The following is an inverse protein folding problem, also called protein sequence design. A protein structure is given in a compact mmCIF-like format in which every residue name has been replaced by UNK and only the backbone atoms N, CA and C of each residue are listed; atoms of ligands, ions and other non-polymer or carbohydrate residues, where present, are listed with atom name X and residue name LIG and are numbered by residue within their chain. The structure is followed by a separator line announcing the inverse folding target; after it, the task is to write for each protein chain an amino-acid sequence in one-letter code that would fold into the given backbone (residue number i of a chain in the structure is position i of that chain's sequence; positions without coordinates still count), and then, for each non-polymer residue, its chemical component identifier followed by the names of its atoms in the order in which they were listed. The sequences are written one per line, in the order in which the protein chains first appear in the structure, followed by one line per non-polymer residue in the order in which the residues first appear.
data_IF_175014691922
#
_entry.id   IF_175014691922
#
_cell.length_a   1.000
_cell.length_b   1.000
_cell.length_c   1.000
_cell.angle_alpha   90.00
_cell.angle_beta   90.00
_cell.angle_gamma   90.00
#
_symmetry.space_group_name_H-M   'P 1'
#
loop_
_entity.id
_entity.type
_entity.pdbx_description
1 polymer ?
#
# COMPACT_ATOMS: atom_id res chain seq x y z
N UNK A 1 -1.92 -3.67 20.05
CA UNK A 1 -0.98 -4.08 20.95
C UNK A 1 -0.85 -5.45 20.56
N UNK A 2 -0.03 -6.13 20.95
CA UNK A 2 0.32 -7.51 20.50
C UNK A 2 1.42 -8.28 21.84
N UNK A 3 0.46 -9.19 22.22
CA UNK A 3 1.67 -9.42 23.76
C UNK A 3 1.57 -9.01 25.11
N UNK A 4 0.83 -7.73 24.73
CA UNK A 4 1.29 -6.79 25.64
C UNK A 4 2.14 -5.65 25.22
N UNK A 5 2.16 -5.68 24.23
CA UNK A 5 3.71 -4.74 23.88
C UNK A 5 2.53 -3.56 23.00
N UNK A 6 2.81 -2.33 23.25
CA UNK A 6 2.02 -1.19 22.15
C UNK A 6 2.92 -1.07 20.82
N UNK A 7 2.16 -1.13 19.94
CA UNK A 7 2.80 -1.92 18.36
C UNK A 7 3.33 0.08 18.07
N UNK A 8 3.11 0.87 18.38
CA UNK A 8 3.15 2.13 18.34
C UNK A 8 1.92 2.86 17.57
N UNK A 9 2.23 3.54 16.70
CA UNK A 9 0.98 4.42 16.15
C UNK A 9 2.08 4.33 14.07
N UNK A 10 1.58 4.15 13.69
CA UNK A 10 2.14 3.65 12.21
C UNK A 10 1.93 5.16 11.16
N UNK A 11 0.88 5.30 11.61
CA UNK A 11 0.11 6.64 10.97
C UNK A 11 1.29 7.49 11.21
N UNK A 12 1.14 8.20 12.77
CA UNK A 12 2.50 8.73 13.47
C UNK A 12 3.61 8.61 12.75
N UNK A 13 4.21 7.65 12.92
CA UNK A 13 5.30 7.05 12.25
C UNK A 13 5.60 7.17 10.67
N UNK A 14 4.69 7.04 9.99
CA UNK A 14 5.06 7.29 8.46
C UNK A 14 5.13 8.58 7.71
N UNK A 15 3.94 9.57 9.06
CA UNK A 15 3.77 11.06 8.24
C UNK A 15 5.33 11.31 9.07
N UNK A 16 5.75 11.25 10.19
CA UNK A 16 7.10 11.56 10.56
C UNK A 16 8.35 11.32 9.97
N UNK A 17 8.17 10.30 9.21
CA UNK A 17 8.91 10.19 8.01
C UNK A 17 9.34 11.12 7.11
N UNK A 18 8.05 11.36 6.47
CA UNK A 18 7.71 12.41 5.74
C UNK A 18 8.02 14.05 6.34
N UNK A 19 7.86 14.00 7.20
CA UNK A 19 8.19 15.47 7.88
C UNK A 19 10.06 15.85 8.34
N UNK A 20 10.49 14.24 8.52
CA UNK A 20 11.91 14.20 8.14
C UNK A 20 12.72 14.04 7.31
N UNK A 21 11.80 14.26 6.00
CA UNK A 21 12.42 14.52 4.73
C UNK A 21 12.23 13.26 3.80
N UNK A 22 11.52 12.42 3.94
CA UNK A 22 11.49 10.94 3.25
C UNK A 22 10.43 11.78 1.99
N UNK A 23 10.96 11.02 0.70
CA UNK A 23 9.74 11.41 -0.10
C UNK A 23 8.79 10.56 -0.63
N UNK A 24 9.17 9.26 0.02
CA UNK A 24 8.15 8.43 -0.31
C UNK A 24 8.39 7.06 1.33
N UNK A 25 7.03 6.49 1.55
CA UNK A 25 6.99 5.44 2.74
C UNK A 25 6.43 3.99 2.21
N UNK A 26 7.17 2.74 1.85
CA UNK A 26 6.69 1.79 2.02
C UNK A 26 6.74 1.14 3.10
N UNK A 27 5.72 0.50 3.41
CA UNK A 27 5.08 -0.17 4.68
C UNK A 27 5.14 -1.75 4.60
N UNK A 28 5.38 -2.68 5.44
CA UNK A 28 5.14 -4.07 5.74
C UNK A 28 4.91 -4.67 7.26
N UNK A 29 4.18 -5.49 7.07
CA UNK A 29 4.13 -6.24 8.62
C UNK A 29 3.19 -7.14 8.88
N UNK A 30 2.18 -6.27 9.06
CA UNK A 30 0.93 -6.77 9.05
C UNK A 30 0.26 -7.97 8.33
N UNK A 31 1.62 -8.69 7.26
CA UNK A 31 1.25 -9.42 6.19
C UNK A 31 -0.52 -9.69 5.58
N UNK A 32 -0.67 -8.30 5.44
CA UNK A 32 -2.01 -7.85 4.15
C UNK A 32 -2.07 -6.42 3.81
N UNK A 33 -2.76 -5.95 2.85
CA UNK A 33 -2.56 -4.61 2.16
C UNK A 33 -3.37 -3.89 3.20
N UNK A 34 -3.00 -2.47 3.40
CA UNK A 34 -3.50 -1.69 4.16
C UNK A 34 -3.81 -0.60 3.17
N UNK A 35 -4.52 0.93 4.00
CA UNK A 35 -4.49 2.20 3.37
C UNK A 35 -2.97 2.68 2.57
N UNK A 36 -3.52 3.61 1.45
CA UNK A 36 -2.32 4.71 0.80
C UNK A 36 -2.92 5.77 1.62
N UNK A 37 -1.87 7.02 1.53
CA UNK A 37 -2.00 8.20 1.86
C UNK A 37 -1.32 9.50 1.28
N UNK A 38 -1.76 10.37 0.52
CA UNK A 38 -0.88 11.54 0.20
C UNK A 38 -0.42 12.42 1.24
N UNK A 39 0.33 12.68 1.77
CA UNK A 39 0.32 13.54 2.94
C UNK A 39 1.65 14.36 2.94
N UNK A 40 1.26 15.58 2.58
CA UNK A 40 2.25 16.62 2.25
C UNK A 40 2.77 16.55 0.69
N UNK A 41 1.77 15.86 -0.24
CA UNK A 41 2.30 15.75 -1.28
C UNK A 41 3.62 14.25 -1.69
N UNK A 42 3.23 13.65 -0.70
CA UNK A 42 4.19 12.29 -0.30
C UNK A 42 3.38 11.35 -0.89
N UNK A 43 3.37 9.99 -0.71
CA UNK A 43 2.94 8.83 -1.21
C UNK A 43 3.24 8.15 0.19
N UNK A 44 2.15 7.94 1.04
CA UNK A 44 2.64 6.65 2.05
C UNK A 44 1.76 5.46 1.61
N UNK A 45 2.70 4.00 1.19
CA UNK A 45 1.70 3.05 1.49
C UNK A 45 1.74 1.64 3.26
N UNK A 46 0.69 2.13 3.69
CA UNK A 46 0.76 1.79 5.00
C UNK A 46 1.15 0.21 5.12
N UNK A 47 1.30 -0.77 4.24
CA UNK A 47 1.05 -1.78 4.06
C UNK A 47 0.79 -2.63 2.58
N UNK A 48 1.92 -3.51 2.14
CA UNK A 48 1.89 -4.29 0.55
C UNK A 48 1.82 -5.37 0.21
N UNK A 49 1.26 -5.99 1.99
CA UNK A 49 0.97 -7.65 2.06
C UNK A 49 1.84 -8.41 1.64
N UNK A 50 1.74 -10.05 1.41
CA UNK A 50 3.10 -10.72 1.08
C UNK A 50 3.23 -10.53 -0.36
N UNK A 51 3.83 -9.92 -0.91
CA UNK A 51 4.57 -10.29 -2.31
C UNK A 51 6.12 -11.17 -2.32
N UNK A 52 5.46 -12.27 -2.92
CA UNK A 52 7.27 -13.04 -3.85
C UNK A 52 7.73 -13.78 -2.42
N UNK A 53 6.48 -14.21 -1.52
CA UNK A 53 7.42 -14.56 -0.29
C UNK A 53 7.63 -16.27 0.35
N UNK A 54 8.72 -16.83 0.26
CA UNK A 54 8.80 -18.12 0.55
C UNK A 54 8.21 -18.82 1.86
N UNK A 55 8.31 -20.20 1.71
CA UNK A 55 7.97 -20.79 2.71
C UNK A 55 7.35 -20.96 4.09
N UNK A 56 6.42 -20.72 5.03
CA UNK A 56 6.48 -19.81 6.24
C UNK A 56 5.41 -18.63 6.33
N UNK A 57 5.35 -18.33 5.61
CA UNK A 57 4.25 -17.07 5.52
C UNK A 57 2.75 -17.58 4.97
N UNK A 58 1.51 -17.27 5.69
CA UNK A 58 0.30 -17.82 4.99
C UNK A 58 0.40 -16.92 4.06
N UNK A 59 -0.67 -17.70 3.05
CA UNK A 59 -0.81 -16.84 1.81
C UNK A 59 -2.78 -17.41 1.85
N UNK A 60 -3.28 -17.74 2.71
CA UNK A 60 -4.48 -17.95 2.65
C UNK A 60 -5.71 -16.31 2.69
N UNK A 61 -6.36 -16.51 1.99
CA UNK A 61 -7.41 -14.91 2.03
C UNK A 61 -6.82 -13.97 1.92
N UNK A 62 -7.31 -12.58 2.78
CA UNK A 62 -6.42 -11.48 2.44
C UNK A 62 -5.02 -11.19 2.78
N UNK A 63 -4.56 -12.69 3.18
CA UNK A 63 -2.95 -12.12 3.26
C UNK A 63 -2.37 -13.15 1.59
N UNK A 64 -3.04 -13.34 0.47
CA UNK A 64 -2.45 -13.79 -0.36
C UNK A 64 -2.71 -12.52 -1.23
N UNK A 65 -3.11 -11.68 -0.83
CA UNK A 65 -3.32 -10.24 -2.09
C UNK A 65 -1.77 -9.56 -1.88
N UNK A 66 -0.97 -9.44 -2.68
CA UNK A 66 -0.19 -9.00 -3.17
C UNK A 66 0.76 -8.05 -4.37
N UNK A 67 0.23 -6.92 -3.76
CA UNK A 67 0.19 -5.56 -5.26
C UNK A 67 1.39 -5.65 -5.12
N UNK A 68 1.75 -5.17 -6.30
CA UNK A 68 3.17 -4.38 -6.82
C UNK A 68 2.66 -2.81 -7.31
N UNK A 69 3.34 -2.07 -6.75
CA UNK A 69 3.17 -0.53 -6.22
C UNK A 69 4.44 0.54 -7.23
N UNK A 70 4.32 0.73 -8.58
CA UNK A 70 4.75 2.12 -9.14
C UNK A 70 4.15 3.24 -8.82
N UNK A 71 5.44 3.68 -8.69
CA UNK A 71 5.49 5.41 -8.25
C UNK A 71 6.25 6.19 -8.95
N UNK A 72 5.75 7.11 -9.28
CA UNK A 72 6.49 8.50 -10.21
C UNK A 72 6.41 9.70 -9.15
N UNK A 73 7.86 9.94 -8.88
CA UNK A 73 7.97 11.59 -8.25
C UNK A 73 9.07 12.20 -9.03
N UNK A 74 8.22 13.83 -8.57
CA UNK A 74 9.09 14.60 -9.38
C UNK A 74 10.71 14.80 -8.78
N UNK A 75 11.03 15.49 -9.26
CA UNK A 75 12.43 16.05 -8.24
C UNK A 75 12.82 16.06 -7.22
N UNK A 76 11.26 17.35 -6.78
CA UNK A 76 11.22 17.27 -5.35
C UNK A 76 10.89 16.33 -4.36
N UNK A 77 10.15 15.43 -4.88
CA UNK A 77 9.93 13.67 -4.39
C UNK A 77 8.44 13.98 -4.34
N UNK A 78 7.59 14.97 -5.19
CA UNK A 78 6.64 15.10 -5.01
C UNK A 78 5.50 13.83 -6.08
N UNK A 79 4.42 13.03 -5.26
CA UNK A 79 3.94 11.98 -6.55
C UNK A 79 3.43 12.56 -7.15
N UNK A 80 3.83 11.75 -8.36
CA UNK A 80 2.89 12.59 -10.27
C UNK A 80 1.87 11.61 -9.93
N UNK A 81 2.21 10.42 -10.46
CA UNK A 81 1.04 9.36 -10.68
C UNK A 81 1.94 7.81 -10.50
N UNK A 82 0.90 6.82 -10.30
CA UNK A 82 1.38 5.64 -9.84
C UNK A 82 0.10 4.24 -10.21
N UNK A 83 0.31 3.18 -10.26
CA UNK A 83 -0.19 2.34 -10.58
C UNK A 83 0.48 0.89 -9.49
N UNK A 84 -1.52 0.29 -9.37
CA UNK A 84 -1.00 -0.83 -8.54
C UNK A 84 -1.30 -2.41 -9.20
N UNK A 85 -0.15 -2.80 -10.17
CA UNK A 85 -0.49 -4.41 -10.42
C UNK A 85 -1.22 -4.96 -9.60
N UNK A 86 -2.13 -5.20 -9.58
CA UNK A 86 -2.88 -6.49 -8.94
C UNK A 86 -2.68 -7.72 -9.17
N UNK A 87 -1.91 -8.49 -7.91
CA UNK A 87 -1.35 -9.90 -8.27
C UNK A 87 -1.98 -10.71 -6.84
N UNK A 88 -1.96 -11.88 -7.12
CA UNK A 88 -2.41 -12.78 -5.83
C UNK A 88 -1.13 -13.93 -5.68
N UNK A 89 -0.36 -13.49 -4.63
CA UNK A 89 0.51 -14.99 -4.07
C UNK A 89 -0.12 -15.94 -4.07
N UNK A 90 -0.04 -17.08 -5.03
CA UNK A 90 -0.43 -18.48 -4.42
C UNK A 90 0.91 -19.30 -4.68
N UNK A 91 0.40 -20.34 -3.72
CA UNK A 91 1.53 -21.16 -3.74
C UNK A 91 0.79 -22.86 -4.30
N UNK A 92 2.28 -23.38 -5.12
CA UNK A 92 3.78 -22.99 -5.18
C UNK A 92 3.63 -22.13 -6.27
N UNK A 93 2.99 -21.41 -6.63
CA UNK A 93 3.24 -20.69 -8.34
C UNK A 93 4.15 -19.07 -8.35
N UNK A 94 4.00 -18.64 -6.53
CA UNK A 94 4.09 -17.63 -6.75
C UNK A 94 3.24 -16.45 -6.81
N UNK A 95 3.50 -15.00 -7.41
CA UNK A 95 2.88 -14.07 -7.37
C UNK A 95 1.70 -14.02 -8.75
N UNK A 96 0.51 -14.30 -8.94
CA UNK A 96 -0.22 -14.93 -10.32
C UNK A 96 -0.94 -13.45 -10.55
N UNK A 97 -1.03 -12.76 -11.63
CA UNK A 97 -1.70 -11.83 -11.89
C UNK A 97 -3.23 -12.22 -11.59
N UNK A 98 -3.73 -10.51 -10.86
CA UNK A 98 -5.34 -10.70 -10.51
C UNK A 98 -5.99 -9.98 -11.74
N UNK A 99 -6.90 -10.36 -12.61
CA UNK A 99 -7.32 -9.98 -13.15
C UNK A 99 -8.75 -9.13 -12.54
N UNK A 100 -9.13 -9.60 -11.38
CA UNK A 100 -10.16 -9.17 -10.82
C UNK A 100 -9.57 -7.53 -9.70
N UNK A 101 -8.38 -7.42 -10.03
CA UNK A 101 -7.69 -6.15 -9.12
C UNK A 101 -8.20 -6.05 -7.57
N UNK A 102 -8.21 -7.25 -7.19
CA UNK A 102 -8.40 -7.22 -5.47
C UNK A 102 -7.47 -6.28 -4.72
N UNK A 103 -6.47 -6.43 -5.15
CA UNK A 103 -5.04 -5.61 -4.67
C UNK A 103 -5.80 -4.14 -4.33
N UNK A 104 -5.56 -3.21 -5.73
CA UNK A 104 -6.55 -2.00 -5.83
C UNK A 104 -7.37 -1.80 -5.16
N UNK A 105 -8.87 -2.68 -5.28
CA UNK A 105 -9.88 -2.26 -4.92
C UNK A 105 -9.68 -2.12 -3.16
N UNK A 106 -9.31 -3.29 -2.49
CA UNK A 106 -9.29 -3.39 -1.45
C UNK A 106 -8.04 -2.04 -0.49
N UNK A 107 -6.87 -1.45 -1.23
CA UNK A 107 -6.70 -0.26 -0.94
C UNK A 107 -7.12 1.08 -1.36
N UNK A 108 -7.81 0.86 -2.10
CA UNK A 108 -8.54 2.27 -2.62
C UNK A 108 -9.84 2.05 -1.22
N UNK A 109 -10.50 0.95 -1.00
CA UNK A 109 -11.46 1.16 -0.17
C UNK A 109 -10.68 1.24 1.53
N UNK A 110 -9.89 0.95 1.90
CA UNK A 110 -9.36 1.49 2.77
C UNK A 110 -8.58 3.01 2.64
N UNK A 111 -8.21 3.10 1.68
CA UNK A 111 -8.01 4.69 1.72
C UNK A 111 -9.04 5.85 1.75
N UNK A 112 -10.22 5.05 1.37
CA UNK A 112 -10.90 5.98 1.72
C UNK A 112 -11.64 6.16 2.93
N UNK A 113 -12.01 5.00 3.66
CA UNK A 113 -12.43 4.80 5.07
C UNK A 113 -11.39 5.32 5.76
N UNK A 114 -10.03 5.10 6.18
CA UNK A 114 -9.00 4.82 6.76
C UNK A 114 -8.12 6.83 6.39
N UNK A 115 -8.19 7.40 5.73
CA UNK A 115 -7.72 8.37 5.49
C UNK A 115 -8.49 9.72 5.25
N UNK A 116 -8.78 10.98 6.56
CA UNK A 116 -9.16 11.95 5.72
C UNK A 116 -8.30 13.08 4.84
N UNK A 117 -9.79 13.71 4.09
CA UNK A 117 -9.07 14.53 3.03
C UNK A 117 -8.34 13.60 2.54
N UNK A 118 -9.00 12.58 1.75
CA UNK A 118 -7.67 11.95 0.73
C UNK A 118 -8.11 12.39 -0.80
N UNK A 119 -6.81 12.62 -1.39
CA UNK A 119 -6.42 13.33 -2.10
C UNK A 119 -6.01 11.77 -3.59
N UNK A 120 -6.22 10.84 -3.08
CA UNK A 120 -5.77 10.22 -3.58
C UNK A 120 -6.33 9.35 -4.31
N UNK A 121 -6.69 9.28 -6.24
CA UNK A 121 -7.75 8.75 -7.04
C UNK A 121 -7.19 7.39 -7.64
N UNK A 122 -8.19 6.14 -6.85
CA UNK A 122 -7.82 5.04 -8.04
C UNK A 122 -8.62 4.71 -8.94
N UNK A 123 -8.40 4.54 -9.80
CA UNK A 123 -8.84 4.01 -11.57
C UNK A 123 -8.80 2.32 -11.34
N UNK A 124 -9.94 1.79 -11.83
CA UNK A 124 -10.11 0.72 -12.08
C UNK A 124 -9.51 -0.31 -13.17
N UNK A 125 -8.62 0.02 -13.46
CA UNK A 125 -7.19 -0.26 -14.42
C UNK A 125 -5.86 -0.46 -13.32
N UNK A 126 -6.19 0.26 -12.26
CA UNK A 126 -4.84 0.08 -11.56
C UNK A 126 -4.26 1.62 -10.96
N UNK A 127 -4.44 2.33 -12.47
CA UNK A 127 -3.88 3.71 -12.50
C UNK A 127 -4.19 4.58 -10.79
N UNK A 128 -2.99 5.46 -10.28
CA UNK A 128 -3.49 6.51 -9.02
C UNK A 128 -2.80 7.37 -9.70
N UNK A 129 -4.06 8.74 -9.23
CA UNK A 129 -3.67 10.05 -9.89
C UNK A 129 -3.84 10.82 -8.57
N UNK A 130 -3.85 11.97 -8.81
CA UNK A 130 -3.84 12.88 -7.59
C UNK A 130 -5.53 13.61 -8.06
N UNK A 131 -6.47 13.73 -7.37
CA UNK A 131 -7.53 14.58 -7.50
C UNK A 131 -6.96 16.27 -7.64
N UNK A 132 -8.14 16.75 -8.97
CA UNK A 132 -7.55 18.30 -9.04
C UNK A 132 -8.40 19.15 -7.56
#
# INVERSE_FOLDING_TARGET
EYYGEPRGDVVRFARLAIDAGADLVFGHGPHVVRAMELYKDRLIAYSLGNFATYYGISVSDLKGVAPILMAELDYQGRFIEGRIHSTLQVRPAGPQPDPAQKAMRLMRDLSQSDVKDQRLVFSSDGSLQISE
#
